data_IF_292054807882
#
_entry.id   IF_292054807882
#
_cell.length_a   1.000
_cell.length_b   1.000
_cell.length_c   1.000
_cell.angle_alpha   90.00
_cell.angle_beta   90.00
_cell.angle_gamma   90.00
#
_symmetry.space_group_name_H-M   'P 1'
#
loop_
_entity.id
_entity.type
_entity.pdbx_description
1 polymer ?
#
# COMPACT_ATOMS: atom_id res chain seq x y z
N UNK A 1 -7.11 -17.22 26.71
CA UNK A 1 -5.86 -18.05 27.50
C UNK A 1 -4.59 -17.27 26.76
N UNK A 2 -3.99 -16.32 27.07
CA UNK A 2 -3.03 -15.24 25.76
C UNK A 2 -1.85 -15.27 26.69
N UNK A 3 -0.81 -15.74 26.86
CA UNK A 3 -0.03 -15.69 28.13
C UNK A 3 1.01 -14.37 28.06
N UNK A 4 0.53 -13.54 29.07
CA UNK A 4 1.05 -12.44 29.24
C UNK A 4 2.85 -12.61 29.54
N UNK A 5 3.23 -12.58 28.49
CA UNK A 5 4.88 -11.99 28.25
C UNK A 5 5.08 -10.63 29.37
N UNK A 6 4.97 -9.95 30.81
CA UNK A 6 5.54 -9.31 31.60
C UNK A 6 6.81 -8.67 30.28
N UNK A 7 7.21 -7.49 29.86
CA UNK A 7 8.24 -7.10 29.53
C UNK A 7 8.45 -6.09 30.83
N UNK A 8 9.20 -6.76 31.93
CA UNK A 8 10.06 -6.10 32.95
C UNK A 8 11.48 -4.89 32.35
N UNK A 9 11.05 -4.26 31.92
CA UNK A 9 12.03 -2.89 32.27
C UNK A 9 11.89 -1.64 33.03
N UNK A 10 12.76 -2.31 34.33
CA UNK A 10 12.85 -1.39 35.27
C UNK A 10 11.61 -0.68 36.12
N UNK A 11 11.06 -1.59 36.44
CA UNK A 11 10.15 -1.20 37.70
C UNK A 11 8.92 -0.56 37.75
N UNK A 12 8.42 -0.37 36.19
CA UNK A 12 7.05 0.19 36.11
C UNK A 12 5.60 -0.18 35.92
N UNK A 13 5.13 -0.66 37.09
CA UNK A 13 3.35 -1.14 37.16
C UNK A 13 2.80 -0.24 36.25
N UNK A 14 2.27 -0.82 35.29
CA UNK A 14 1.37 0.04 34.22
C UNK A 14 0.23 0.49 35.02
N UNK A 15 -0.27 1.54 35.43
CA UNK A 15 -1.21 2.30 36.12
C UNK A 15 -2.38 2.45 35.37
N UNK A 16 -3.11 0.99 35.85
CA UNK A 16 -4.25 1.17 35.86
C UNK A 16 -4.67 1.90 37.25
N UNK A 17 -6.20 2.71 37.10
CA UNK A 17 -6.96 3.57 38.37
C UNK A 17 -6.42 5.30 38.24
N UNK A 18 -5.96 5.45 37.94
CA UNK A 18 -5.97 7.01 38.09
C UNK A 18 -6.15 7.65 36.87
N UNK A 19 -7.47 7.95 36.42
CA UNK A 19 -7.72 9.27 35.84
C UNK A 19 -7.38 10.73 36.21
N UNK A 20 -6.04 10.58 36.07
CA UNK A 20 -5.64 11.92 36.01
C UNK A 20 -6.30 13.61 35.22
N UNK A 21 -6.70 14.14 36.51
CA UNK A 21 -7.66 15.57 35.54
C UNK A 21 -6.92 16.29 35.07
N UNK A 22 -6.94 15.88 33.52
CA UNK A 22 -6.32 17.18 32.66
C UNK A 22 -6.10 18.19 32.85
N UNK A 23 -4.80 18.44 32.97
CA UNK A 23 -4.61 19.86 32.79
C UNK A 23 -4.69 21.30 33.85
N UNK A 24 -4.80 20.85 34.99
CA UNK A 24 -5.49 22.04 35.77
C UNK A 24 -4.70 22.46 36.94
N UNK A 25 -3.42 23.80 36.54
CA UNK A 25 -2.46 24.13 37.02
C UNK A 25 -2.46 24.13 39.01
N UNK A 26 -3.79 24.13 39.61
CA UNK A 26 -4.54 24.30 40.76
C UNK A 26 -4.31 23.21 41.07
N UNK A 27 -4.39 21.86 40.68
CA UNK A 27 -5.14 20.72 41.12
C UNK A 27 -3.39 20.21 42.11
N UNK A 28 -3.94 19.34 43.43
CA UNK A 28 -2.74 19.28 44.28
C UNK A 28 -1.52 18.04 43.45
N UNK A 29 -1.67 17.18 42.78
CA UNK A 29 -1.44 16.69 41.99
C UNK A 29 -0.64 17.06 40.83
N UNK A 30 -0.79 18.70 40.21
CA UNK A 30 -0.29 18.74 38.84
C UNK A 30 1.29 18.94 38.58
N UNK A 31 1.69 19.16 39.71
CA UNK A 31 3.38 19.31 39.91
C UNK A 31 4.13 17.80 39.42
N UNK A 32 3.62 16.99 40.13
CA UNK A 32 3.67 15.43 39.65
C UNK A 32 3.36 14.87 38.45
N UNK A 33 2.04 14.79 37.96
CA UNK A 33 1.87 14.89 36.84
C UNK A 33 2.75 15.48 35.55
N UNK A 34 3.12 16.44 35.94
CA UNK A 34 3.90 17.70 35.35
C UNK A 34 5.12 17.02 34.65
N UNK A 35 6.01 16.48 35.83
CA UNK A 35 7.20 16.07 35.87
C UNK A 35 7.02 14.71 35.54
N UNK A 36 5.94 14.02 35.21
CA UNK A 36 5.87 12.91 34.63
C UNK A 36 5.97 12.57 33.22
N UNK A 37 4.99 13.53 33.18
CA UNK A 37 4.47 13.94 31.61
C UNK A 37 5.46 14.30 30.62
N UNK A 38 6.46 15.12 31.09
CA UNK A 38 7.98 15.64 30.34
C UNK A 38 9.02 14.67 31.11
N UNK A 39 9.00 13.84 31.29
CA UNK A 39 9.90 12.55 31.33
C UNK A 39 8.92 11.32 30.30
N UNK A 40 8.12 11.35 29.99
CA UNK A 40 7.50 10.40 29.28
C UNK A 40 7.76 10.55 27.95
N UNK A 41 7.28 11.91 27.97
CA UNK A 41 7.24 12.96 26.53
C UNK A 41 9.01 13.18 26.13
N UNK A 42 10.16 12.87 26.70
CA UNK A 42 11.24 12.98 26.54
C UNK A 42 11.71 11.27 25.83
N UNK A 43 11.08 10.45 27.02
CA UNK A 43 11.41 8.83 26.53
C UNK A 43 10.78 8.58 24.68
N UNK A 44 9.70 8.75 25.01
CA UNK A 44 8.70 8.51 23.46
C UNK A 44 9.37 9.04 22.29
N UNK A 45 9.51 10.66 22.45
CA UNK A 45 10.94 11.15 21.31
C UNK A 45 12.30 10.61 21.56
N UNK A 46 12.86 9.93 22.22
CA UNK A 46 13.95 9.05 21.94
C UNK A 46 14.11 7.42 21.56
N UNK A 47 12.70 7.15 21.34
CA UNK A 47 12.40 5.80 20.35
C UNK A 47 12.18 5.80 19.26
N UNK A 48 12.15 7.35 18.76
CA UNK A 48 12.18 7.50 17.56
C UNK A 48 13.25 7.72 16.39
N UNK A 49 13.88 6.92 15.12
CA UNK A 49 14.48 7.14 14.32
C UNK A 49 15.54 8.64 14.21
N UNK A 50 16.78 8.92 13.86
CA UNK A 50 16.80 10.11 13.60
C UNK A 50 15.85 11.11 12.83
N UNK A 51 15.52 10.71 11.66
CA UNK A 51 14.34 11.33 10.46
C UNK A 51 12.85 11.47 10.78
N UNK A 52 12.40 10.18 11.44
CA UNK A 52 10.93 10.94 12.15
C UNK A 52 11.37 12.26 13.32
N UNK A 53 12.45 12.28 14.06
CA UNK A 53 12.34 13.45 14.64
C UNK A 53 12.57 14.46 13.88
N UNK A 54 13.30 14.26 12.93
CA UNK A 54 13.37 15.89 12.66
C UNK A 54 11.87 16.41 11.44
N UNK A 55 11.14 15.37 11.41
CA UNK A 55 9.83 15.62 11.25
C UNK A 55 8.88 16.07 12.22
N UNK A 56 9.05 15.86 12.86
CA UNK A 56 8.37 16.04 14.19
C UNK A 56 8.32 18.11 14.53
N UNK A 57 10.14 18.28 14.21
CA UNK A 57 10.67 19.37 14.30
C UNK A 57 10.05 20.32 13.09
N UNK A 58 9.75 20.17 11.89
CA UNK A 58 9.72 20.94 10.56
C UNK A 58 7.52 21.13 10.53
N UNK A 59 7.30 22.06 10.48
CA UNK A 59 7.14 22.99 11.75
C UNK A 59 5.46 22.96 11.89
N UNK A 60 5.30 23.34 13.43
CA UNK A 60 4.44 24.04 14.35
C UNK A 60 5.07 24.08 15.65
N UNK A 61 5.55 25.07 16.00
CA UNK A 61 5.96 25.97 17.42
C UNK A 61 4.10 25.91 17.63
N UNK A 62 4.10 25.35 19.00
CA UNK A 62 2.92 25.48 19.84
C UNK A 62 2.40 24.00 19.96
N UNK A 63 3.02 23.79 21.26
CA UNK A 63 2.21 22.37 22.07
C UNK A 63 2.67 20.79 21.69
N UNK A 64 4.25 20.68 21.72
CA UNK A 64 4.80 19.70 22.67
C UNK A 64 4.96 19.49 23.71
N UNK A 65 4.15 19.84 24.65
CA UNK A 65 4.47 20.48 25.85
C UNK A 65 4.74 19.55 26.98
N UNK A 66 3.23 17.78 26.47
CA UNK A 66 3.18 17.35 27.73
C UNK A 66 3.37 15.95 26.49
N UNK A 67 3.00 14.56 27.46
CA UNK A 67 3.60 13.56 26.94
C UNK A 67 2.41 12.93 25.53
N UNK A 68 0.98 13.25 26.21
CA UNK A 68 -0.31 13.12 25.18
C UNK A 68 -0.04 14.18 23.83
N UNK A 69 0.35 15.63 23.84
CA UNK A 69 0.51 15.96 22.98
C UNK A 69 2.05 15.33 21.96
N UNK A 70 2.77 14.78 22.56
CA UNK A 70 3.90 14.35 21.80
C UNK A 70 3.13 12.88 21.05
N UNK A 71 3.08 12.13 21.93
CA UNK A 71 1.66 11.19 21.08
C UNK A 71 0.95 11.33 20.09
N UNK A 72 -0.14 12.06 20.01
CA UNK A 72 -0.93 12.73 19.20
C UNK A 72 -0.09 13.23 17.95
N UNK A 73 1.23 14.09 18.33
CA UNK A 73 1.95 14.05 17.13
C UNK A 73 2.17 13.38 16.16
N UNK A 74 3.17 12.25 16.88
CA UNK A 74 3.37 11.10 16.95
C UNK A 74 2.70 10.32 15.78
N UNK A 75 1.40 10.01 16.49
CA UNK A 75 0.73 9.30 15.79
C UNK A 75 -0.30 9.73 14.56
N UNK A 76 -0.32 11.45 14.96
CA UNK A 76 -0.36 12.07 13.47
C UNK A 76 0.25 12.04 11.93
N UNK A 77 1.70 12.19 12.64
CA UNK A 77 2.87 11.74 11.46
C UNK A 77 3.11 10.72 10.74
N UNK A 78 2.95 9.60 11.98
CA UNK A 78 2.37 7.98 11.55
C UNK A 78 1.26 7.81 10.40
N UNK A 79 0.19 8.16 10.86
CA UNK A 79 -1.33 8.21 10.11
C UNK A 79 -1.09 9.15 9.11
N UNK A 80 -0.12 10.54 8.62
CA UNK A 80 -0.29 11.16 8.07
C UNK A 80 0.90 10.51 6.78
N UNK A 81 1.47 10.06 7.36
CA UNK A 81 2.74 9.02 6.37
C UNK A 81 1.70 7.40 5.72
N UNK A 82 0.55 6.76 6.31
CA UNK A 82 0.17 5.86 6.02
C UNK A 82 -1.00 6.42 4.69
N UNK A 83 -1.63 7.25 5.22
CA UNK A 83 -2.38 8.32 4.56
C UNK A 83 -1.97 8.78 2.75
N UNK A 84 -0.56 9.11 3.17
CA UNK A 84 -0.18 9.71 2.04
C UNK A 84 0.73 8.91 1.08
N UNK A 85 0.98 7.46 1.98
CA UNK A 85 1.54 6.36 1.35
C UNK A 85 -0.31 5.06 0.37
N UNK A 86 -1.17 5.31 1.07
CA UNK A 86 -2.34 4.79 0.33
C UNK A 86 -2.44 5.55 -0.99
N UNK A 87 -2.69 6.41 -0.51
CA UNK A 87 -3.27 7.83 -1.55
C UNK A 87 -1.76 7.43 -2.73
N UNK A 88 -1.10 7.85 -2.59
CA UNK A 88 -0.05 7.67 -3.58
C UNK A 88 0.54 6.00 -4.10
N UNK A 89 -0.23 4.87 -3.52
CA UNK A 89 -0.34 3.66 -4.17
C UNK A 89 -1.39 3.77 -4.58
N UNK A 90 -2.61 3.73 -4.73
CA UNK A 90 -4.20 3.44 -5.34
C UNK A 90 -3.71 4.73 -6.58
N UNK A 91 -3.16 5.72 -6.70
CA UNK A 91 -3.16 6.96 -7.84
C UNK A 91 -2.38 6.04 -8.88
N UNK A 92 -1.17 5.70 -8.03
CA UNK A 92 -0.20 4.92 -9.25
C UNK A 92 -1.07 3.75 -9.63
N UNK A 93 -1.68 2.82 -9.12
CA UNK A 93 -2.42 1.94 -9.46
C UNK A 93 -3.37 2.13 -10.24
N UNK A 94 -4.06 3.35 -10.34
CA UNK A 94 -4.92 3.89 -11.66
C UNK A 94 -4.65 4.81 -12.29
N UNK A 95 -3.61 5.33 -12.29
CA UNK A 95 -2.91 5.84 -13.78
C UNK A 95 -2.14 5.10 -14.43
N UNK A 96 -1.66 3.49 -14.10
CA UNK A 96 -1.26 2.94 -15.13
C UNK A 96 -1.42 2.78 -16.53
N UNK A 97 -0.69 2.88 -16.96
CA UNK A 97 -1.58 3.03 -18.69
C UNK A 97 -0.33 2.09 -19.33
N UNK A 98 -1.35 1.23 -20.46
CA UNK A 98 -0.55 0.10 -20.91
C UNK A 98 0.85 0.71 -22.18
N UNK A 99 0.19 1.92 -22.65
CA UNK A 99 1.56 2.41 -23.14
C UNK A 99 2.89 3.42 -22.53
N UNK A 100 2.75 3.19 -21.34
CA UNK A 100 4.06 3.06 -20.53
C UNK A 100 5.22 2.32 -20.82
N UNK A 101 4.66 0.90 -21.13
CA UNK A 101 5.37 0.06 -20.99
C UNK A 101 5.88 -0.92 -22.15
N UNK A 102 6.82 -1.12 -23.00
CA UNK A 102 7.41 -1.86 -23.82
C UNK A 102 6.66 -3.15 -24.39
N UNK A 103 6.02 -3.95 -23.63
CA UNK A 103 5.74 -5.01 -23.68
C UNK A 103 3.94 -5.44 -22.90
N UNK A 104 3.25 -6.06 -23.26
CA UNK A 104 2.24 -6.34 -22.33
C UNK A 104 2.58 -7.01 -20.91
N UNK A 105 3.30 -8.09 -21.09
CA UNK A 105 3.68 -8.98 -20.01
C UNK A 105 4.59 -7.86 -18.86
N UNK A 106 5.38 -7.08 -19.33
CA UNK A 106 5.72 -5.98 -18.35
C UNK A 106 4.80 -5.00 -17.72
N UNK A 107 3.36 -4.17 -18.42
CA UNK A 107 2.64 -4.05 -17.93
C UNK A 107 1.54 -4.32 -17.36
N UNK A 108 1.33 -6.00 -17.10
CA UNK A 108 0.90 -6.66 -16.74
C UNK A 108 0.91 -7.11 -15.10
N UNK A 109 2.45 -7.21 -15.46
CA UNK A 109 3.11 -7.57 -13.85
C UNK A 109 3.59 -6.62 -13.06
N UNK A 110 3.66 -5.45 -13.75
CA UNK A 110 3.69 -4.14 -12.89
C UNK A 110 2.57 -3.87 -12.31
N UNK A 111 1.73 -3.85 -13.29
CA UNK A 111 -0.18 -3.82 -12.37
C UNK A 111 -0.34 -4.75 -11.47
N UNK A 112 0.34 -6.39 -11.68
CA UNK A 112 -0.42 -7.20 -10.32
C UNK A 112 0.37 -6.76 -9.61
N UNK A 113 1.56 -6.05 -9.52
CA UNK A 113 2.42 -5.92 -8.12
C UNK A 113 1.78 -4.25 -7.65
N UNK A 114 1.46 -3.43 -8.47
CA UNK A 114 0.95 -2.65 -7.57
C UNK A 114 -0.66 -2.69 -6.90
N UNK A 115 -1.37 -3.98 -7.32
CA UNK A 115 -2.26 -4.09 -6.95
C UNK A 115 -2.48 -4.81 -5.63
N UNK A 116 -1.39 -5.49 -5.70
CA UNK A 116 -0.82 -6.20 -4.62
C UNK A 116 -0.49 -4.98 -3.32
N UNK A 117 0.85 -4.32 -3.79
CA UNK A 117 0.90 -3.31 -2.69
C UNK A 117 -0.37 -2.62 -2.68
N UNK A 118 -1.41 -1.99 -3.08
CA UNK A 118 -2.80 -1.54 -2.70
C UNK A 118 -3.35 -2.87 -2.04
N UNK A 119 -3.30 -3.78 -1.68
CA UNK A 119 -4.13 -4.75 -1.09
C UNK A 119 -3.36 -4.46 0.41
N UNK A 120 -2.04 -4.54 0.69
CA UNK A 120 -1.34 -4.60 1.90
C UNK A 120 -1.50 -3.38 2.40
N UNK A 121 -1.64 -2.58 1.66
CA UNK A 121 -2.06 -0.90 2.37
C UNK A 121 -3.64 -0.64 2.48
N UNK A 122 -4.28 -1.52 2.56
CA UNK A 122 -5.94 -1.88 2.76
C UNK A 122 -6.37 -0.38 2.21
N UNK A 123 -5.78 -0.58 1.05
CA UNK A 123 -6.46 0.71 0.05
C UNK A 123 -7.45 0.17 -1.21
N UNK A 124 -7.52 -0.89 -1.02
CA UNK A 124 -8.29 -2.09 -2.10
C UNK A 124 -9.22 -1.26 -3.59
N UNK A 125 -8.63 -1.36 -4.50
CA UNK A 125 -9.92 -2.29 -5.47
C UNK A 125 -10.28 -3.23 -5.28
N UNK A 126 -11.28 -3.29 -5.84
CA UNK A 126 -11.88 -4.95 -5.82
C UNK A 126 -11.31 -5.40 -7.32
N UNK A 127 -10.84 -6.59 -7.08
CA UNK A 127 -10.71 -7.33 -8.00
C UNK A 127 -11.53 -7.15 -9.34
N UNK A 128 -12.65 -7.25 -9.05
CA UNK A 128 -13.26 -6.74 -10.07
C UNK A 128 -13.14 -5.51 -10.81
N UNK A 129 -12.77 -4.43 -10.35
CA UNK A 129 -12.36 -3.30 -11.06
C UNK A 129 -11.14 -2.93 -11.41
N UNK A 130 -10.15 -3.92 -10.78
CA UNK A 130 -8.79 -3.99 -11.59
C UNK A 130 -8.96 -4.74 -12.30
N UNK A 131 -9.92 -5.38 -12.98
CA UNK A 131 -9.90 -6.73 -13.99
C UNK A 131 -10.22 -5.47 -15.14
N UNK A 132 -11.25 -4.68 -15.10
CA UNK A 132 -12.18 -4.48 -15.94
C UNK A 132 -11.14 -2.96 -16.53
N UNK A 133 -10.20 -1.99 -15.10
CA UNK A 133 -9.36 -1.06 -15.60
C UNK A 133 -7.84 -2.14 -16.58
N UNK A 134 -7.65 -3.12 -16.11
CA UNK A 134 -6.78 -3.62 -16.79
C UNK A 134 -7.23 -4.29 -18.58
N UNK A 135 -8.53 -4.69 -18.26
CA UNK A 135 -8.66 -5.20 -19.80
C UNK A 135 -9.00 -3.69 -20.37
N UNK A 136 -9.65 -2.61 -20.04
CA UNK A 136 -9.92 -1.21 -20.88
C UNK A 136 -8.15 -0.91 -21.72
N UNK A 137 -7.47 -1.26 -20.69
CA UNK A 137 -5.70 -1.04 -20.93
C UNK A 137 -5.00 -2.23 -21.94
N UNK A 138 -5.54 -2.93 -22.05
CA UNK A 138 -5.08 -4.51 -23.08
C UNK A 138 -5.88 -4.61 -24.41
N UNK A 139 -7.12 -3.53 -24.81
CA UNK A 139 -8.20 -3.82 -25.69
C UNK A 139 -7.08 -2.91 -26.74
N UNK A 140 -6.35 -2.69 -27.13
CA UNK A 140 -5.52 -2.49 -28.11
C UNK A 140 -4.36 -3.37 -28.40
N UNK A 141 -4.33 -4.01 -27.34
CA UNK A 141 -3.20 -4.87 -28.14
C UNK A 141 -3.94 -6.47 -28.22
N UNK A 142 -5.47 -6.64 -27.36
CA UNK A 142 -6.10 -7.69 -27.98
C UNK A 142 -7.40 -7.39 -27.72
N UNK A 143 -8.06 -7.10 -29.04
CA UNK A 143 -9.28 -6.58 -28.46
C UNK A 143 -10.67 -7.86 -28.45
N UNK A 144 -10.21 -8.97 -29.54
CA UNK A 144 -11.53 -10.02 -29.42
C UNK A 144 -10.78 -10.51 -27.97
N UNK A 145 -9.60 -11.08 -27.64
CA UNK A 145 -9.95 -11.67 -26.38
C UNK A 145 -9.97 -10.97 -25.35
N UNK A 146 -10.28 -9.53 -25.27
CA UNK A 146 -10.77 -8.45 -24.16
C UNK A 146 -12.03 -9.03 -24.26
N UNK A 147 -12.88 -8.64 -25.86
CA UNK A 147 -14.56 -8.92 -25.65
C UNK A 147 -14.79 -10.38 -24.85
N UNK A 148 -14.31 -11.42 -25.43
CA UNK A 148 -14.46 -12.74 -24.95
C UNK A 148 -14.69 -13.21 -23.79
N UNK A 149 -13.56 -12.00 -22.80
CA UNK A 149 -13.35 -12.31 -21.42
C UNK A 149 -14.73 -11.51 -20.89
N UNK A 150 -15.08 -10.00 -21.44
CA UNK A 150 -15.53 -9.55 -21.51
C UNK A 150 -17.15 -9.96 -20.50
N UNK A 151 -17.30 -10.69 -21.95
CA UNK A 151 -18.78 -11.57 -22.25
C UNK A 151 -18.70 -12.69 -21.20
N UNK A 152 -17.09 -13.24 -21.07
CA UNK A 152 -17.33 -14.14 -20.06
C UNK A 152 -17.25 -14.12 -18.51
N UNK A 153 -17.44 -12.96 -17.88
CA UNK A 153 -17.70 -12.47 -16.70
C UNK A 153 -19.16 -12.86 -16.39
N UNK A 154 -18.74 -13.49 -14.86
CA UNK A 154 -20.31 -13.89 -14.71
C UNK A 154 -21.36 -12.79 -14.37
N UNK A 155 -22.52 -12.93 -14.02
CA UNK A 155 -23.46 -11.96 -13.88
C UNK A 155 -23.03 -10.93 -12.44
N UNK A 156 -23.11 -11.60 -11.35
CA UNK A 156 -22.44 -11.66 -10.27
C UNK A 156 -20.89 -11.00 -9.89
N UNK A 157 -20.27 -11.18 -11.28
CA UNK A 157 -18.94 -10.62 -10.91
C UNK A 157 -18.39 -9.52 -10.00
N UNK A 158 -19.04 -8.52 -10.27
CA UNK A 158 -19.14 -8.03 -8.85
C UNK A 158 -18.83 -8.18 -7.42
N UNK A 159 -19.08 -8.92 -7.06
CA UNK A 159 -19.95 -9.59 -5.68
C UNK A 159 -18.52 -11.30 -5.69
N UNK A 160 -19.32 -12.17 -6.25
CA UNK A 160 -17.98 -13.22 -6.72
C UNK A 160 -16.80 -13.38 -6.81
N UNK A 161 -16.51 -11.93 -7.67
CA UNK A 161 -14.90 -11.90 -8.31
C UNK A 161 -13.70 -11.87 -7.26
N UNK A 162 -13.22 -13.12 -7.45
CA UNK A 162 -11.77 -13.15 -6.37
C UNK A 162 -10.61 -12.77 -6.86
N UNK A 163 -9.26 -12.10 -5.82
CA UNK A 163 -8.04 -12.22 -6.19
C UNK A 163 -7.50 -13.39 -7.08
N UNK A 164 -7.81 -14.79 -6.85
CA UNK A 164 -7.46 -15.54 -7.31
C UNK A 164 -7.55 -15.67 -8.67
N UNK A 165 -8.97 -15.27 -8.90
CA UNK A 165 -9.92 -15.18 -10.32
C UNK A 165 -8.58 -13.82 -11.33
N UNK A 166 -8.46 -12.64 -10.92
CA UNK A 166 -7.41 -11.52 -11.29
C UNK A 166 -6.25 -11.93 -11.43
N UNK A 167 -5.77 -13.02 -10.46
CA UNK A 167 -4.11 -13.09 -10.64
C UNK A 167 -3.87 -14.68 -12.17
N UNK A 168 -5.19 -15.20 -11.97
CA UNK A 168 -5.22 -16.12 -13.25
C UNK A 168 -5.64 -15.63 -14.74
N UNK A 169 -6.51 -14.81 -14.51
CA UNK A 169 -6.28 -13.46 -16.06
C UNK A 169 -4.88 -13.03 -16.25
N UNK A 170 -4.12 -12.00 -15.11
CA UNK A 170 -3.20 -11.98 -15.25
C UNK A 170 -1.51 -13.11 -15.96
N UNK A 171 -1.90 -14.24 -15.40
CA UNK A 171 -1.04 -15.69 -15.69
C UNK A 171 -1.99 -15.40 -17.40
N UNK A 172 -2.94 -15.82 -17.79
CA UNK A 172 -3.55 -15.99 -19.13
C UNK A 172 -2.92 -14.71 -19.84
N UNK A 173 -2.68 -13.59 -19.58
CA UNK A 173 -2.47 -12.24 -20.80
C UNK A 173 -1.30 -12.98 -20.90
N UNK A 174 -0.20 -12.72 -19.80
CA UNK A 174 1.52 -13.27 -20.15
C UNK A 174 1.83 -14.38 -20.63
N UNK A 175 0.87 -15.30 -20.59
CA UNK A 175 1.51 -16.73 -21.69
C UNK A 175 0.86 -16.50 -23.17
N UNK A 176 -0.36 -15.33 -23.26
CA UNK A 176 -0.80 -15.21 -24.43
C UNK A 176 0.20 -13.92 -25.27
N UNK A 177 0.79 -12.79 -24.61
CA UNK A 177 1.55 -12.33 -24.75
C UNK A 177 2.88 -13.05 -25.57
N UNK A 178 3.90 -13.83 -24.59
CA UNK A 178 4.90 -14.87 -24.82
C UNK A 178 4.61 -15.72 -25.84
N UNK A 179 3.49 -16.08 -26.24
CA UNK A 179 3.07 -16.98 -27.50
C UNK A 179 2.91 -16.28 -28.90
N UNK A 180 2.92 -14.97 -28.68
CA UNK A 180 2.35 -14.22 -29.84
C UNK A 180 4.07 -13.45 -29.98
N UNK A 181 4.58 -13.48 -29.38
CA UNK A 181 6.19 -13.10 -29.37
C UNK A 181 7.02 -13.90 -29.76
N UNK A 182 6.86 -15.50 -29.60
CA UNK A 182 7.24 -16.72 -30.56
C UNK A 182 7.20 -16.42 -31.73
N UNK A 183 5.70 -16.74 -31.68
CA UNK A 183 5.35 -16.87 -33.43
C UNK A 183 6.01 -15.51 -34.42
N UNK A 184 6.03 -14.46 -33.73
CA UNK A 184 6.68 -13.63 -34.36
C UNK A 184 8.03 -13.65 -34.92
N UNK A 185 8.91 -14.45 -34.00
CA UNK A 185 10.61 -14.44 -34.43
C UNK A 185 10.05 -15.65 -35.46
N UNK A 186 9.35 -16.52 -35.18
CA UNK A 186 9.52 -17.69 -36.16
C UNK A 186 9.26 -17.40 -37.41
N UNK A 187 8.12 -16.38 -37.16
CA UNK A 187 7.93 -15.91 -38.88
C UNK A 187 9.03 -15.19 -39.61
N UNK A 188 9.98 -14.39 -38.70
CA UNK A 188 10.98 -14.15 -38.98
C UNK A 188 12.12 -14.61 -39.63
N UNK A 189 12.35 -15.75 -38.92
CA UNK A 189 13.03 -17.12 -39.11
C UNK A 189 13.22 -17.83 -40.29
N UNK A 190 11.62 -18.15 -40.72
CA UNK A 190 11.30 -18.24 -42.12
C UNK A 190 11.41 -17.71 -43.73
N UNK A 191 11.47 -16.36 -43.47
CA UNK A 191 11.50 -15.59 -44.37
C UNK A 191 12.89 -15.35 -44.93
N UNK A 192 14.18 -15.46 -43.55
CA UNK A 192 15.27 -15.10 -44.08
C UNK A 192 15.76 -16.27 -44.47
N UNK A 193 15.51 -17.83 -44.71
CA UNK A 193 15.83 -18.43 -44.95
C UNK A 193 15.50 -19.22 -47.07
N UNK A 194 14.66 -18.21 -47.26
CA UNK A 194 14.17 -18.46 -48.30
C UNK A 194 14.47 -17.41 -49.31
N UNK A 195 15.09 -16.59 -48.63
CA UNK A 195 16.28 -15.50 -49.63
C UNK A 195 17.34 -15.93 -49.66
N UNK A 196 18.14 -16.87 -49.15
CA UNK A 196 19.29 -17.06 -49.71
C UNK A 196 19.29 -18.62 -50.55
N UNK A 197 18.27 -18.82 -51.20
CA UNK A 197 18.08 -19.82 -51.90
C UNK A 197 17.60 -19.18 -53.65
N UNK A 198 18.06 -18.37 -53.80
CA UNK A 198 17.58 -17.48 -54.81
C UNK A 198 18.63 -16.91 -55.87
#
# INVERSE_FOLDING_TARGET
MISSRRLNAGGWTIFSEVIYPVRIPTHPNFVAWRRRSITIRKWLIRQLSREVREKLKEPRDDILEYADDAYDAIRRLILRHDNVLCKNTFTKLIDMRRSHYSTVTRYVTAYRRAYIDAQELECGITPYCAVLQMLRQLEGDFPTWVDVVQCSLPDDARVAFTDADFFKLCGVVIAKDDRLSLDRKRGFGEGASQVAAG
#
